data_IF_878607036395
#
_entry.id   IF_878607036395
#
_cell.length_a   1.000
_cell.length_b   1.000
_cell.length_c   1.000
_cell.angle_alpha   90.00
_cell.angle_beta   90.00
_cell.angle_gamma   90.00
#
_symmetry.space_group_name_H-M   'P 1'
#
loop_
_entity.id
_entity.type
_entity.pdbx_description
1 polymer ?
#
# COMPACT_ATOMS: atom_id res chain seq x y z
N UNK A 1 -14.51 -14.22 -17.09
CA UNK A 1 -14.28 -12.88 -17.04
C UNK A 1 -13.13 -12.37 -17.07
N UNK A 2 -12.44 -12.08 -17.67
CA UNK A 2 -10.91 -10.63 -17.51
C UNK A 2 -11.44 -9.67 -17.40
N UNK A 3 -11.22 -9.02 -16.00
CA UNK A 3 -11.41 -7.45 -15.99
C UNK A 3 -9.97 -7.38 -16.01
N UNK A 4 -9.57 -6.39 -17.08
CA UNK A 4 -8.36 -5.81 -17.85
C UNK A 4 -8.47 -4.78 -16.94
N UNK A 5 -7.63 -4.25 -15.59
CA UNK A 5 -7.41 -2.83 -15.22
C UNK A 5 -6.58 -2.04 -15.75
N UNK A 6 -6.74 -1.24 -16.12
CA UNK A 6 -5.58 -0.22 -17.04
C UNK A 6 -5.59 0.19 -16.17
N UNK A 7 -4.07 -0.14 -15.05
CA UNK A 7 -3.20 0.47 -14.33
C UNK A 7 -2.86 2.11 -15.16
N UNK A 8 -3.09 3.40 -14.83
CA UNK A 8 -2.78 4.83 -15.30
C UNK A 8 -1.84 4.54 -14.80
N UNK A 9 -0.26 4.51 -15.03
CA UNK A 9 0.99 5.24 -14.19
C UNK A 9 0.40 6.73 -15.16
N UNK A 10 0.09 7.41 -13.97
CA UNK A 10 0.21 9.44 -14.40
C UNK A 10 1.51 9.32 -14.46
N UNK A 11 2.37 9.61 -15.51
CA UNK A 11 3.56 10.11 -16.11
C UNK A 11 2.84 11.50 -16.55
N UNK A 12 2.64 12.61 -15.82
CA UNK A 12 2.54 13.30 -16.28
C UNK A 12 2.46 14.77 -15.39
N UNK A 13 3.15 16.44 -15.64
CA UNK A 13 3.21 16.50 -16.75
C UNK A 13 4.60 17.22 -17.00
N UNK A 14 4.70 16.65 -18.82
CA UNK A 14 5.34 17.38 -19.04
C UNK A 14 4.87 19.32 -19.64
N UNK A 15 5.67 20.29 -19.15
CA UNK A 15 5.14 21.80 -19.35
C UNK A 15 7.04 21.74 -19.92
N UNK A 16 7.50 21.68 -21.15
CA UNK A 16 8.26 22.74 -21.08
C UNK A 16 7.62 22.84 -22.93
N UNK A 17 7.72 24.06 -23.38
CA UNK A 17 7.64 24.59 -24.48
C UNK A 17 7.94 26.07 -24.80
N UNK A 18 8.46 26.73 -25.65
CA UNK A 18 10.32 26.50 -25.67
C UNK A 18 11.04 27.67 -25.14
N UNK A 19 12.52 27.75 -25.52
CA UNK A 19 13.21 29.16 -25.26
C UNK A 19 13.48 28.95 -23.54
N UNK A 20 15.01 28.64 -24.03
CA UNK A 20 16.21 28.90 -22.80
C UNK A 20 16.71 27.54 -22.27
N UNK A 21 16.63 26.18 -22.74
CA UNK A 21 17.65 25.85 -22.12
C UNK A 21 19.26 25.90 -22.89
N UNK A 22 19.66 26.91 -22.50
CA UNK A 22 21.48 26.78 -22.77
C UNK A 22 21.74 26.57 -21.22
N UNK A 23 22.34 25.86 -20.60
CA UNK A 23 23.42 25.72 -19.52
C UNK A 23 22.81 25.86 -18.34
N UNK A 24 22.13 24.51 -17.58
CA UNK A 24 22.43 23.81 -16.27
C UNK A 24 21.23 22.25 -16.79
N UNK A 25 22.84 21.54 -16.29
CA UNK A 25 21.89 20.01 -16.00
C UNK A 25 21.26 20.08 -14.29
N UNK A 26 20.14 20.08 -15.13
CA UNK A 26 18.71 19.66 -13.58
C UNK A 26 18.79 18.42 -13.47
N UNK A 27 18.98 17.59 -12.89
CA UNK A 27 19.19 16.03 -11.96
C UNK A 27 17.82 16.61 -11.51
N UNK A 28 16.76 16.30 -12.73
CA UNK A 28 15.54 15.72 -11.62
C UNK A 28 15.51 14.18 -11.11
N UNK A 29 15.13 13.87 -10.07
CA UNK A 29 15.18 13.02 -9.07
C UNK A 29 13.49 12.91 -9.43
N UNK A 30 13.14 11.90 -10.36
CA UNK A 30 11.50 11.24 -10.90
C UNK A 30 11.32 10.85 -9.39
N UNK A 31 10.21 10.90 -8.15
CA UNK A 31 9.87 10.33 -7.26
C UNK A 31 9.06 9.10 -7.89
N UNK A 32 8.95 8.09 -7.82
CA UNK A 32 7.90 7.50 -8.80
C UNK A 32 6.51 7.00 -7.23
N UNK A 33 5.35 7.55 -7.88
CA UNK A 33 4.21 7.54 -7.37
C UNK A 33 3.37 6.80 -7.57
N UNK A 34 2.95 6.15 -6.91
CA UNK A 34 1.75 5.22 -7.42
C UNK A 34 0.26 5.58 -6.25
N UNK A 35 -0.58 5.90 -7.54
CA UNK A 35 -1.72 6.11 -7.14
C UNK A 35 -2.57 5.03 -7.44
N UNK A 36 -4.09 4.23 -6.65
CA UNK A 36 -4.97 3.24 -7.34
C UNK A 36 -6.37 4.27 -6.21
N UNK A 37 -6.87 4.75 -7.23
CA UNK A 37 -8.28 5.63 -6.57
C UNK A 37 -9.30 4.78 -7.18
N UNK A 38 -10.31 4.60 -6.34
CA UNK A 38 -11.76 3.97 -6.64
C UNK A 38 -11.85 2.56 -7.70
N UNK A 39 -11.01 1.64 -7.17
CA UNK A 39 -10.11 0.57 -7.79
C UNK A 39 -11.69 -0.86 -7.26
N UNK A 40 -11.35 -1.80 -8.06
CA UNK A 40 -11.92 -2.95 -6.97
C UNK A 40 -11.54 -4.37 -7.51
N UNK A 41 -11.17 -4.60 -6.92
CA UNK A 41 -10.07 -6.20 -7.18
C UNK A 41 -10.94 -7.25 -6.40
N UNK A 42 -11.46 -8.37 -7.16
CA UNK A 42 -12.73 -9.26 -6.83
C UNK A 42 -12.44 -10.64 -7.07
N UNK A 43 -11.97 -12.02 -6.64
CA UNK A 43 -12.02 -13.09 -6.96
C UNK A 43 -10.45 -13.68 -7.68
N UNK A 44 -9.77 -12.97 -7.51
CA UNK A 44 -8.53 -13.12 -7.91
C UNK A 44 -7.07 -14.61 -7.59
N UNK A 45 -6.93 -15.18 -8.16
CA UNK A 45 -5.81 -16.72 -7.80
C UNK A 45 -4.37 -15.86 -7.17
N UNK A 46 -3.97 -14.53 -7.12
CA UNK A 46 -3.22 -14.04 -6.18
C UNK A 46 -3.88 -13.03 -5.40
N UNK A 47 -3.12 -11.67 -4.89
CA UNK A 47 -3.42 -10.56 -4.05
C UNK A 47 -4.19 -10.02 -5.13
N UNK A 48 -5.13 -9.19 -4.02
CA UNK A 48 -6.11 -8.31 -4.68
C UNK A 48 -5.28 -6.83 -5.35
N UNK A 49 -4.76 -6.31 -4.68
CA UNK A 49 -3.31 -5.12 -5.10
C UNK A 49 -2.42 -5.66 -4.82
N UNK A 50 -1.58 -5.85 -5.64
CA UNK A 50 0.17 -5.86 -5.43
C UNK A 50 0.94 -4.63 -5.87
N UNK A 51 1.69 -4.21 -4.81
CA UNK A 51 2.08 -2.87 -4.89
C UNK A 51 3.79 -3.12 -4.77
N UNK A 52 4.55 -3.04 -5.57
CA UNK A 52 6.00 -3.13 -5.66
C UNK A 52 6.85 -1.75 -6.05
N UNK A 53 7.02 -1.30 -4.90
CA UNK A 53 7.64 0.53 -5.63
C UNK A 53 8.77 0.85 -4.83
N UNK A 54 9.29 1.40 -5.25
CA UNK A 54 10.33 2.32 -4.56
C UNK A 54 10.72 3.85 -3.97
N UNK A 55 9.21 4.02 -4.42
CA UNK A 55 8.56 5.78 -3.91
C UNK A 55 6.77 5.45 -3.78
N UNK A 56 6.51 6.78 -3.53
CA UNK A 56 5.41 7.40 -2.42
C UNK A 56 4.07 6.34 -3.28
N UNK A 57 3.17 5.52 -1.96
CA UNK A 57 2.11 4.62 -2.47
C UNK A 57 0.65 5.76 -2.01
N UNK A 58 -0.24 5.45 -2.80
CA UNK A 58 -1.95 6.38 -2.64
C UNK A 58 -2.70 4.90 -2.91
N UNK A 59 -3.17 4.51 -2.23
CA UNK A 59 -4.51 3.69 -2.14
C UNK A 59 -5.78 4.77 -1.61
N UNK A 60 -7.00 5.25 -2.37
CA UNK A 60 -7.85 5.44 -2.05
C UNK A 60 -9.00 4.73 -2.63
N UNK A 61 -10.14 4.57 -2.06
CA UNK A 61 -11.38 3.93 -2.11
C UNK A 61 -11.06 3.11 -2.58
N UNK A 62 -10.61 2.13 -3.08
CA UNK A 62 -10.50 0.66 -3.16
C UNK A 62 -10.32 -0.02 -2.53
N UNK A 63 -11.07 -1.31 -2.94
CA UNK A 63 -11.98 -2.75 -2.78
C UNK A 63 -11.37 -4.08 -3.05
N UNK A 64 -10.67 -4.71 -2.12
CA UNK A 64 -10.26 -6.04 -2.48
C UNK A 64 -11.16 -7.37 -1.79
N UNK A 65 -11.55 -8.16 -2.58
CA UNK A 65 -12.59 -9.31 -1.79
C UNK A 65 -11.87 -10.19 -2.81
N UNK A 66 -12.44 -11.47 -1.91
CA UNK A 66 -12.37 -12.96 -1.97
C UNK A 66 -11.06 -13.12 -3.17
N UNK A 67 -10.13 -12.73 -3.00
CA UNK A 67 -8.53 -12.89 -3.56
C UNK A 67 -7.83 -14.15 -2.46
N UNK A 68 -7.40 -15.09 -3.08
CA UNK A 68 -6.98 -16.22 -3.03
C UNK A 68 -5.75 -16.09 -1.94
N UNK A 69 -5.17 -15.33 -2.39
CA UNK A 69 -3.84 -14.00 -1.11
C UNK A 69 -4.60 -12.86 -0.58
N UNK A 70 -3.59 -12.16 -0.95
CA UNK A 70 -3.57 -11.07 0.42
C UNK A 70 -4.76 -9.94 -0.45
N UNK A 71 -5.50 -9.02 0.50
CA UNK A 71 -6.44 -8.10 0.08
C UNK A 71 -5.17 -6.92 -0.30
N UNK A 72 -4.46 -5.74 -0.03
CA UNK A 72 -3.43 -4.93 -0.05
C UNK A 72 -2.20 -6.03 0.03
N UNK A 73 -1.47 -5.97 -0.77
CA UNK A 73 -0.01 -6.90 -0.80
C UNK A 73 0.97 -5.26 -1.01
N UNK A 74 1.38 -4.83 0.11
CA UNK A 74 2.81 -3.89 0.16
C UNK A 74 4.23 -4.62 0.03
N UNK A 75 4.56 -4.85 -1.02
CA UNK A 75 6.02 -5.07 -0.71
C UNK A 75 7.16 -4.29 -0.78
N UNK A 76 8.05 -4.13 -0.13
CA UNK A 76 9.21 -3.56 -0.55
C UNK A 76 8.84 -2.00 -0.89
N UNK A 77 7.46 -1.54 -0.49
CA UNK A 77 6.88 0.09 -0.36
C UNK A 77 7.81 0.99 -0.05
N UNK A 78 7.68 1.94 -0.78
CA UNK A 78 8.09 3.21 -0.46
C UNK A 78 8.15 3.46 1.24
N UNK A 79 8.99 4.78 1.63
CA UNK A 79 9.05 5.52 2.13
C UNK A 79 7.68 5.83 3.16
N UNK A 80 6.62 6.27 2.36
CA UNK A 80 5.62 6.53 2.59
C UNK A 80 4.48 5.99 1.81
N UNK A 81 3.31 5.60 2.64
CA UNK A 81 2.40 4.34 1.70
C UNK A 81 1.28 5.29 2.63
N UNK A 82 -0.43 5.15 1.99
CA UNK A 82 -1.41 6.04 2.25
C UNK A 82 -2.53 5.07 1.99
N UNK A 83 -3.08 4.29 2.72
CA UNK A 83 -4.81 3.58 2.25
C UNK A 83 -5.85 3.99 2.99
N UNK A 84 -6.27 4.46 2.35
CA UNK A 84 -7.97 5.54 2.67
C UNK A 84 -9.48 4.65 2.87
N UNK A 85 -10.21 5.36 2.70
CA UNK A 85 -11.60 4.79 2.45
C UNK A 85 -12.03 3.88 1.80
N UNK A 86 -10.95 2.18 2.42
CA UNK A 86 -10.77 0.92 1.19
C UNK A 86 -11.30 0.22 2.33
N UNK A 87 -11.42 -1.04 1.29
CA UNK A 87 -12.25 -2.11 1.85
C UNK A 87 -11.40 -3.72 1.69
N UNK A 88 -10.86 -4.22 2.56
CA UNK A 88 -10.65 -5.21 2.40
C UNK A 88 -11.11 -6.30 3.07
N UNK A 89 -11.24 -7.60 2.18
CA UNK A 89 -12.73 -8.74 2.98
C UNK A 89 -12.57 -9.96 2.07
N UNK A 90 -12.38 -11.32 3.57
CA UNK A 90 -12.31 -12.28 2.39
C UNK A 90 -11.51 -12.83 1.60
N UNK A 91 -10.11 -12.13 1.81
CA UNK A 91 -9.36 -12.92 0.94
C UNK A 91 -8.56 -13.56 2.11
N UNK A 92 -7.94 -14.50 0.95
CA UNK A 92 -7.47 -15.97 1.71
C UNK A 92 -5.98 -15.95 2.04
N UNK A 93 -5.48 -14.84 2.23
CA UNK A 93 -3.82 -14.24 3.15
C UNK A 93 -4.52 -12.99 4.03
N UNK A 94 -3.95 -12.43 4.48
CA UNK A 94 -3.69 -11.02 5.55
C UNK A 94 -5.02 -10.27 4.41
N UNK A 95 -5.13 -9.53 4.89
CA UNK A 95 -6.37 -8.36 4.24
C UNK A 95 -5.76 -7.20 4.14
N UNK A 96 -4.31 -6.63 4.99
CA UNK A 96 -3.27 -5.78 4.22
C UNK A 96 -1.96 -6.62 4.45
N UNK A 97 -1.16 -6.92 3.93
CA UNK A 97 0.32 -7.06 4.07
C UNK A 97 1.29 -6.04 3.71
N UNK A 98 1.95 -5.74 4.59
CA UNK A 98 3.20 -4.67 4.44
C UNK A 98 4.33 -5.19 5.03
N UNK A 99 5.08 -5.57 3.93
CA UNK A 99 6.48 -5.95 4.12
C UNK A 99 7.20 -5.26 3.47
N UNK A 100 8.88 -4.92 4.41
CA UNK A 100 10.13 -3.94 3.69
C UNK A 100 11.19 -5.30 4.08
N UNK A 101 12.32 -4.52 3.51
CA UNK A 101 13.48 -5.32 2.97
C UNK A 101 14.16 -4.50 4.46
N UNK A 102 14.95 -5.72 5.26
CA UNK A 102 15.42 -4.95 6.61
C UNK A 102 16.22 -3.72 6.47
N UNK A 103 16.07 -3.06 7.81
CA UNK A 103 17.18 -1.73 7.50
C UNK A 103 16.64 -0.79 6.82
N UNK A 104 15.08 -0.65 6.16
CA UNK A 104 14.51 0.62 5.75
C UNK A 104 13.28 1.46 6.81
N UNK A 105 13.20 2.16 6.52
CA UNK A 105 12.20 3.12 7.42
C UNK A 105 11.10 3.68 6.66
N UNK A 106 9.82 3.33 6.93
CA UNK A 106 8.65 3.33 6.62
C UNK A 106 7.55 3.65 7.72
N UNK A 107 6.58 5.19 6.87
CA UNK A 107 5.43 5.51 7.45
C UNK A 107 4.56 5.10 6.65
N UNK A 108 3.45 4.58 7.30
CA UNK A 108 2.21 4.00 6.84
C UNK A 108 1.00 4.67 7.54
N UNK A 109 -0.01 5.13 6.50
CA UNK A 109 -1.13 5.71 7.32
C UNK A 109 -2.31 4.58 6.61
N UNK A 110 -2.90 4.12 7.27
CA UNK A 110 -4.51 3.15 7.44
C UNK A 110 -5.40 4.12 7.51
N UNK A 111 -6.30 4.58 7.11
CA UNK A 111 -7.60 5.84 7.48
C UNK A 111 -8.97 5.09 7.13
N UNK A 112 -10.43 5.13 7.64
CA UNK A 112 -10.91 4.71 7.32
C UNK A 112 -11.22 3.52 6.62
N UNK A 113 -10.59 2.21 6.78
CA UNK A 113 -10.48 1.00 6.53
C UNK A 113 -10.72 0.11 6.90
N UNK A 114 -11.89 -0.67 6.78
CA UNK A 114 -12.74 -1.64 6.99
C UNK A 114 -12.15 -3.23 6.19
N UNK A 115 -11.54 -3.99 7.28
CA UNK A 115 -10.84 -5.20 7.16
C UNK A 115 -11.42 -6.32 7.89
N UNK A 116 -11.94 -6.93 7.41
CA UNK A 116 -13.09 -7.58 7.60
C UNK A 116 -13.04 -9.46 6.77
N UNK A 117 -13.33 -10.09 7.94
CA UNK A 117 -13.70 -11.60 7.32
C UNK A 117 -12.10 -12.19 6.79
N UNK A 118 -10.85 -12.10 7.23
CA UNK A 118 -9.54 -12.72 7.00
C UNK A 118 -9.31 -14.12 7.97
N UNK A 119 -9.74 -15.26 7.34
CA UNK A 119 -9.72 -16.70 8.30
C UNK A 119 -8.67 -17.26 8.06
N UNK A 120 -7.51 -16.97 7.48
CA UNK A 120 -6.23 -18.39 7.62
C UNK A 120 -4.83 -16.95 7.73
N UNK A 121 -4.96 -15.49 7.47
CA UNK A 121 -3.52 -14.86 8.32
C UNK A 121 -4.10 -13.92 9.30
N UNK A 122 -3.86 -12.63 9.32
CA UNK A 122 -4.33 -11.52 10.09
C UNK A 122 -4.79 -10.58 9.46
N UNK A 123 -5.88 -10.00 9.69
CA UNK A 123 -6.40 -8.33 9.36
C UNK A 123 -5.19 -7.96 8.38
N UNK A 124 -4.37 -7.27 9.22
CA UNK A 124 -3.20 -6.44 8.77
C UNK A 124 -1.81 -6.95 9.37
N UNK A 125 -0.82 -6.90 8.30
CA UNK A 125 -0.06 -8.03 8.93
C UNK A 125 1.38 -7.26 8.41
N UNK A 126 2.12 -6.41 9.44
CA UNK A 126 3.19 -5.69 9.41
C UNK A 126 4.70 -6.74 9.52
N UNK A 127 5.64 -6.58 8.45
CA UNK A 127 6.81 -7.62 8.56
C UNK A 127 7.76 -7.41 8.37
N UNK A 128 9.16 -7.57 8.87
CA UNK A 128 10.69 -6.82 8.93
C UNK A 128 10.83 -5.40 8.76
N UNK A 129 10.36 -4.80 9.10
CA UNK A 129 10.37 -3.59 9.19
C UNK A 129 10.70 -2.68 10.49
N UNK A 130 12.34 -2.06 10.12
CA UNK A 130 13.16 -1.88 11.08
C UNK A 130 12.74 -0.36 11.50
N UNK A 131 12.06 0.23 11.02
CA UNK A 131 11.50 1.56 11.67
C UNK A 131 10.23 2.01 11.06
N UNK A 132 9.03 1.10 11.53
CA UNK A 132 7.78 1.70 11.51
C UNK A 132 7.03 2.65 12.19
N UNK A 133 6.70 3.95 11.17
CA UNK A 133 5.83 4.72 11.83
C UNK A 133 4.05 4.14 11.33
N UNK A 134 3.63 3.34 12.09
CA UNK A 134 2.01 3.58 11.43
C UNK A 134 1.36 4.39 12.54
N UNK A 135 0.54 4.76 11.58
CA UNK A 135 -0.73 5.88 11.56
C UNK A 135 -2.14 4.93 11.87
N UNK A 136 -2.93 4.64 12.53
CA UNK A 136 -4.06 3.88 11.84
C UNK A 136 -5.47 4.69 12.42
N UNK A 137 -6.10 5.11 11.89
CA UNK A 137 -7.43 6.15 12.34
C UNK A 137 -8.80 5.51 11.54
N UNK A 138 -9.82 5.74 12.31
CA UNK A 138 -10.96 5.59 12.26
C UNK A 138 -11.37 3.87 11.14
N UNK A 139 -10.52 2.93 11.52
CA UNK A 139 -10.68 1.94 10.98
C UNK A 139 -11.48 0.60 11.62
N UNK A 140 -12.21 -0.11 10.55
CA UNK A 140 -12.81 -1.29 11.45
C UNK A 140 -12.16 -2.44 11.16
N UNK A 141 -11.40 -3.23 12.12
CA UNK A 141 -10.96 -4.12 11.96
C UNK A 141 -11.65 -5.32 12.83
N UNK A 142 -12.76 -5.83 12.27
CA UNK A 142 -13.97 -6.88 12.75
C UNK A 142 -13.99 -8.47 12.05
N UNK A 143 -14.83 -9.37 12.93
CA UNK A 143 -14.48 -10.59 11.93
C UNK A 143 -13.78 -11.23 11.27
N UNK A 144 -12.54 -10.98 11.83
CA UNK A 144 -11.21 -12.19 11.56
C UNK A 144 -10.92 -13.05 12.43
N UNK A 145 -10.45 -14.03 11.94
CA UNK A 145 -10.52 -15.28 12.52
C UNK A 145 -9.38 -15.15 13.34
N UNK A 146 -8.08 -14.82 12.78
CA UNK A 146 -6.78 -14.85 13.53
C UNK A 146 -6.36 -13.39 14.29
N UNK A 147 -5.47 -12.78 14.18
CA UNK A 147 -5.19 -11.59 14.69
C UNK A 147 -5.75 -10.22 14.21
N UNK A 148 -6.41 -9.54 14.82
CA UNK A 148 -6.44 -8.16 14.24
C UNK A 148 -5.20 -7.36 13.75
N UNK A 149 -4.49 -7.07 14.04
CA UNK A 149 -3.07 -6.60 13.77
C UNK A 149 -1.85 -7.48 13.95
N UNK A 150 -1.03 -7.62 13.29
CA UNK A 150 -0.04 -8.90 13.29
C UNK A 150 1.37 -7.86 13.70
N UNK A 151 2.36 -8.03 14.55
CA UNK A 151 3.52 -7.34 13.79
C UNK A 151 4.92 -8.29 13.97
N UNK A 152 5.35 -8.86 12.89
CA UNK A 152 6.43 -9.87 13.19
C UNK A 152 7.58 -9.38 12.38
N UNK A 153 8.60 -9.11 13.47
CA UNK A 153 10.30 -8.20 12.93
C UNK A 153 10.16 -7.24 12.89
N UNK A 154 9.28 -6.40 13.43
CA UNK A 154 8.91 -4.73 13.59
C UNK A 154 9.79 -4.06 14.42
N UNK A 155 10.30 -3.26 13.94
CA UNK A 155 10.58 -2.31 15.25
C UNK A 155 10.21 -1.11 15.22
N UNK A 156 10.37 0.34 15.94
CA UNK A 156 9.62 1.64 15.59
C UNK A 156 11.30 2.59 16.33
N UNK A 157 11.27 3.20 15.78
CA UNK A 157 12.90 4.33 16.39
C UNK A 157 11.83 5.41 16.07
N UNK A 158 11.48 6.10 17.95
CA UNK A 158 11.04 6.94 18.17
C UNK A 158 12.24 8.41 18.41
N UNK A 159 12.67 8.63 17.29
CA UNK A 159 13.34 9.67 16.99
C UNK A 159 12.40 10.36 17.27
N UNK A 160 11.64 11.24 18.53
CA UNK A 160 11.13 12.17 18.41
C UNK A 160 12.06 13.56 18.49
N UNK A 161 11.69 14.78 17.67
CA UNK A 161 12.02 15.60 17.16
C UNK A 161 12.62 16.63 18.65
#
# INVERSE_FOLDING_TARGET
MRFLFKILLVNAPLIVSPVQAKTKMWKYSFQDYITLESCLSLSNRGSGFRVESSGNVSISECHAFSNSEHGFELVSASSVVIINRSLTSSNGGDGIRFEQQSGNSATLKINEVNITGHYYRAAAHFENISDLQLEMSRCSVEDNFNDALLFDGVTSNNVLP
#
